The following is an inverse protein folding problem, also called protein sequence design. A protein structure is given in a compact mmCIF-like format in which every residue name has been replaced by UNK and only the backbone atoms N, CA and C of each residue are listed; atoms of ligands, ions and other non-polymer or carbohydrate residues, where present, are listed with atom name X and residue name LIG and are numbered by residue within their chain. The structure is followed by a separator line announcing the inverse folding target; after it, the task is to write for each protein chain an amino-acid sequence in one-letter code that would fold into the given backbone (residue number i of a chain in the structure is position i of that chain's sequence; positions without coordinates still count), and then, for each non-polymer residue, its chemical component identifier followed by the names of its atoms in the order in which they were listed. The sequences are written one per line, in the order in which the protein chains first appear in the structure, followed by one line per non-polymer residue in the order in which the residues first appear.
data_IF_910214253655
#
_entry.id   IF_910214253655
#
_cell.length_a   1.000
_cell.length_b   1.000
_cell.length_c   1.000
_cell.angle_alpha   90.00
_cell.angle_beta   90.00
_cell.angle_gamma   90.00
#
_symmetry.space_group_name_H-M   'P 1'
#
loop_
_entity.id
_entity.type
_entity.pdbx_description
1 polymer ?
#
# COMPACT_ATOMS: atom_id res chain seq x y z
N UNK A 1 6.33 -34.38 -22.01
CA UNK A 1 6.22 -33.32 -22.76
C UNK A 1 5.09 -32.74 -21.94
N UNK A 2 3.66 -32.81 -21.65
CA UNK A 2 2.55 -32.43 -21.07
C UNK A 2 2.72 -31.49 -20.01
N UNK A 3 3.17 -32.21 -19.26
CA UNK A 3 3.35 -31.88 -17.79
C UNK A 3 4.51 -30.27 -17.49
N UNK A 4 5.81 -30.26 -18.71
CA UNK A 4 6.78 -28.93 -18.93
C UNK A 4 5.59 -27.84 -19.57
N UNK A 5 4.93 -28.25 -19.90
CA UNK A 5 4.25 -26.93 -21.16
C UNK A 5 3.47 -26.57 -20.02
N UNK A 6 2.53 -27.24 -19.18
CA UNK A 6 1.57 -27.07 -18.38
C UNK A 6 2.59 -26.09 -17.36
N UNK A 7 3.83 -27.10 -16.49
CA UNK A 7 4.71 -26.23 -15.68
C UNK A 7 5.19 -24.97 -15.97
N UNK A 8 5.31 -24.20 -17.63
CA UNK A 8 5.62 -22.71 -18.10
C UNK A 8 4.18 -22.16 -18.00
N UNK A 9 2.82 -22.76 -18.83
CA UNK A 9 2.05 -22.05 -19.12
C UNK A 9 1.86 -21.58 -17.45
N UNK A 10 1.90 -22.31 -15.98
CA UNK A 10 1.45 -22.25 -14.75
C UNK A 10 2.41 -20.36 -13.67
N UNK A 11 3.59 -20.90 -14.93
CA UNK A 11 4.45 -19.67 -14.11
C UNK A 11 4.40 -18.38 -14.90
N UNK A 12 3.47 -18.40 -16.06
CA UNK A 12 3.38 -17.33 -16.97
C UNK A 12 1.96 -16.65 -16.17
N UNK A 13 1.17 -17.46 -15.69
CA UNK A 13 -0.12 -17.29 -15.84
C UNK A 13 -1.16 -16.05 -14.78
N UNK A 14 -0.03 -15.33 -14.03
CA UNK A 14 -0.04 -14.29 -13.56
C UNK A 14 0.48 -12.86 -13.12
N UNK A 15 1.68 -13.13 -14.33
CA UNK A 15 2.77 -11.85 -13.73
C UNK A 15 1.79 -10.38 -14.64
N UNK A 16 1.03 -10.24 -15.82
CA UNK A 16 0.33 -9.60 -16.25
C UNK A 16 -0.81 -9.26 -15.07
N UNK A 17 -1.68 -9.75 -14.43
CA UNK A 17 -2.03 -9.74 -13.06
C UNK A 17 -1.43 -8.49 -11.67
N UNK A 18 -0.34 -9.18 -11.54
CA UNK A 18 0.50 -8.74 -11.00
C UNK A 18 1.05 -7.05 -11.12
N UNK A 19 1.69 -7.20 -12.31
CA UNK A 19 2.42 -5.70 -13.38
C UNK A 19 1.30 -5.01 -13.45
N UNK A 20 0.11 -5.31 -13.49
CA UNK A 20 -1.21 -4.23 -14.18
C UNK A 20 -1.41 -3.78 -12.44
N UNK A 21 -1.53 -4.77 -11.61
CA UNK A 21 -1.80 -4.24 -10.03
C UNK A 21 -1.28 -3.12 -9.16
N UNK A 22 0.72 -3.55 -9.66
CA UNK A 22 1.34 -2.86 -8.88
C UNK A 22 1.32 -1.73 -9.69
N UNK A 23 1.15 -0.97 -11.48
CA UNK A 23 1.17 -0.24 -11.95
C UNK A 23 -0.30 0.94 -11.77
N UNK A 24 -0.79 0.04 -11.63
CA UNK A 24 -2.22 1.02 -10.76
C UNK A 24 -2.00 1.15 -9.32
N UNK A 25 -1.89 0.99 -8.45
CA UNK A 25 -1.48 1.06 -6.88
C UNK A 25 -0.05 2.16 -7.01
N UNK A 26 0.83 1.70 -7.67
CA UNK A 26 1.77 2.88 -7.40
C UNK A 26 2.26 3.88 -8.78
N UNK A 27 2.08 3.72 -10.02
CA UNK A 27 2.71 5.03 -10.53
C UNK A 27 0.82 5.73 -10.65
N UNK A 28 -0.01 4.80 -10.75
CA UNK A 28 -1.15 6.04 -10.95
C UNK A 28 -1.77 7.02 -9.33
N UNK A 29 -0.89 6.44 -8.34
CA UNK A 29 -1.44 7.17 -7.50
C UNK A 29 -0.15 8.34 -6.95
N UNK A 30 0.80 8.72 -8.02
CA UNK A 30 1.66 9.75 -8.49
C UNK A 30 0.85 10.93 -9.01
N UNK A 31 0.01 10.78 -10.09
CA UNK A 31 -0.79 11.33 -11.15
C UNK A 31 -1.13 12.68 -10.14
N UNK A 32 -2.34 12.29 -9.85
CA UNK A 32 -3.07 13.90 -9.30
C UNK A 32 -1.83 14.53 -8.05
N UNK A 33 -1.25 14.12 -7.01
CA UNK A 33 -0.16 14.69 -6.42
C UNK A 33 0.63 15.48 -7.04
N UNK A 34 1.66 14.43 -8.32
CA UNK A 34 2.07 15.14 -9.25
C UNK A 34 2.00 16.74 -9.77
N UNK A 35 0.36 16.08 -10.08
CA UNK A 35 0.11 17.53 -11.30
C UNK A 35 0.27 18.89 -10.37
N UNK A 36 -0.42 18.37 -9.35
CA UNK A 36 -0.71 19.77 -7.87
C UNK A 36 0.50 20.19 -7.66
N UNK A 37 1.19 19.15 -7.39
CA UNK A 37 2.98 19.64 -7.04
C UNK A 37 3.50 20.44 -7.77
N UNK A 38 3.80 19.82 -9.33
CA UNK A 38 4.11 20.45 -10.53
C UNK A 38 3.68 21.79 -10.86
N UNK A 39 2.25 21.88 -10.58
CA UNK A 39 1.70 23.34 -10.78
C UNK A 39 1.58 24.52 -9.70
N UNK A 40 1.93 23.76 -8.42
CA UNK A 40 2.36 24.62 -7.01
C UNK A 40 3.56 24.94 -7.52
N UNK A 41 4.97 24.57 -7.76
CA UNK A 41 5.77 24.63 -7.97
C UNK A 41 6.05 25.90 -9.04
N UNK A 42 5.44 25.66 -10.41
CA UNK A 42 5.44 26.66 -11.22
C UNK A 42 5.02 27.60 -11.20
N UNK A 43 4.14 28.00 -10.93
CA UNK A 43 3.37 29.27 -10.60
C UNK A 43 3.48 30.20 -9.56
N UNK A 44 3.73 28.91 -8.56
CA UNK A 44 3.84 29.82 -7.16
C UNK A 44 5.30 29.90 -6.97
N UNK A 45 5.68 28.84 -6.48
CA UNK A 45 7.45 28.68 -5.90
C UNK A 45 8.31 29.41 -6.85
N UNK A 46 8.64 28.99 -8.07
CA UNK A 46 9.79 29.53 -8.93
C UNK A 46 9.87 31.02 -8.65
N UNK A 47 8.61 31.60 -9.73
CA UNK A 47 8.30 32.71 -9.68
C UNK A 47 8.76 33.75 -8.40
N UNK A 48 7.76 33.70 -7.00
CA UNK A 48 7.97 34.52 -6.18
C UNK A 48 8.88 34.13 -4.87
N UNK A 49 9.55 33.01 -5.04
CA UNK A 49 11.15 32.21 -4.09
C UNK A 49 12.34 31.75 -4.80
N UNK A 50 11.97 30.92 -5.84
CA UNK A 50 13.93 31.02 -6.69
C UNK A 50 14.04 31.94 -7.44
N UNK A 51 13.09 32.84 -7.72
CA UNK A 51 13.64 33.72 -9.08
C UNK A 51 13.36 35.40 -7.84
N UNK A 52 13.33 35.53 -6.86
CA UNK A 52 13.38 36.59 -6.20
C UNK A 52 15.30 37.27 -6.31
N UNK A 53 14.69 38.57 -6.79
CA UNK A 53 16.05 39.27 -6.71
C UNK A 53 16.98 39.38 -6.12
N UNK A 54 16.55 39.86 -4.27
CA UNK A 54 17.68 39.89 -3.54
C UNK A 54 17.32 38.51 -2.63
N UNK A 55 18.08 38.10 -1.75
CA UNK A 55 18.18 37.22 -0.51
C UNK A 55 16.93 37.54 0.28
N UNK A 56 17.00 39.07 0.54
CA UNK A 56 16.33 39.21 2.12
C UNK A 56 14.49 39.80 1.26
N UNK A 57 14.39 39.43 0.21
CA UNK A 57 12.85 39.89 -0.69
C UNK A 57 12.47 38.19 -0.19
N UNK A 58 13.13 37.61 0.39
CA UNK A 58 12.15 36.15 0.16
C UNK A 58 11.81 36.25 1.99
N UNK A 59 12.14 36.93 2.77
CA UNK A 59 11.37 37.15 4.18
C UNK A 59 10.95 38.66 4.65
N UNK A 60 11.20 39.20 3.34
CA UNK A 60 10.66 40.96 3.51
C UNK A 60 9.06 40.93 2.18
N UNK A 61 8.96 40.52 1.57
CA UNK A 61 7.85 40.32 0.61
C UNK A 61 7.19 38.85 0.83
N UNK A 62 6.05 39.76 1.47
CA UNK A 62 4.27 39.29 1.88
C UNK A 62 4.36 38.08 1.14
N UNK A 63 4.46 38.18 -0.34
CA UNK A 63 4.13 37.14 -1.06
C UNK A 63 5.02 35.92 -0.80
N UNK A 64 5.92 36.04 -1.07
CA UNK A 64 7.60 35.50 -0.85
C UNK A 64 7.12 34.65 0.64
N UNK A 65 7.24 35.09 1.71
CA UNK A 65 6.89 34.63 3.06
C UNK A 65 5.56 33.75 2.79
N UNK A 66 4.47 34.07 2.54
CA UNK A 66 3.00 33.51 2.40
C UNK A 66 3.69 32.13 1.66
N UNK A 67 3.94 31.74 0.77
CA UNK A 67 4.40 30.81 0.12
C UNK A 67 5.49 29.57 0.59
N UNK A 68 6.38 30.53 1.38
CA UNK A 68 7.25 29.35 2.43
C UNK A 68 6.75 28.85 3.14
N UNK A 69 5.45 29.23 3.62
CA UNK A 69 5.16 28.80 4.55
C UNK A 69 3.75 28.13 4.46
N UNK A 70 3.41 28.12 2.91
CA UNK A 70 2.91 26.99 2.80
C UNK A 70 3.06 25.72 2.04
N UNK A 71 4.51 25.85 1.80
CA UNK A 71 4.85 25.18 1.07
C UNK A 71 5.22 23.75 1.79
N UNK A 72 5.79 23.60 3.16
CA UNK A 72 5.70 22.33 4.07
C UNK A 72 4.19 22.15 4.09
N UNK A 73 2.82 22.65 4.17
CA UNK A 73 1.59 22.29 4.06
C UNK A 73 0.99 21.07 2.79
N UNK A 74 1.39 22.28 1.64
CA UNK A 74 1.29 21.60 0.23
C UNK A 74 2.31 20.33 0.04
N UNK A 75 2.97 19.97 0.41
CA UNK A 75 4.07 18.71 0.02
C UNK A 75 3.36 17.62 1.49
N UNK A 76 2.63 18.31 2.70
CA UNK A 76 1.67 17.50 3.42
C UNK A 76 0.82 16.63 2.93
N UNK A 77 0.17 17.63 2.23
CA UNK A 77 -1.07 17.21 1.49
C UNK A 77 -0.45 16.60 0.39
N UNK A 78 0.15 16.97 -0.78
CA UNK A 78 0.54 16.26 -1.86
C UNK A 78 0.17 14.73 -1.46
N UNK A 79 1.90 14.39 -0.32
CA UNK A 79 1.62 12.84 0.41
C UNK A 79 0.45 12.17 1.14
N UNK A 80 -0.43 12.95 1.52
CA UNK A 80 -1.52 12.70 1.93
C UNK A 80 -2.52 12.31 0.81
N UNK A 81 -2.90 12.89 0.21
CA UNK A 81 -3.53 12.97 -1.34
C UNK A 81 -2.88 11.24 -1.86
N UNK A 82 -1.71 11.08 -2.30
CA UNK A 82 -0.94 10.02 -2.33
C UNK A 82 -1.11 8.78 -1.77
N UNK A 83 -1.13 9.15 -0.41
CA UNK A 83 -1.08 7.98 0.49
C UNK A 83 -2.92 7.19 0.10
N UNK A 84 -3.80 8.34 -0.38
CA UNK A 84 -4.97 8.24 -0.41
C UNK A 84 -5.63 7.12 -1.45
N UNK A 85 -4.63 8.02 -2.51
CA UNK A 85 -5.45 7.73 -4.00
C UNK A 85 -4.63 5.95 -3.95
N UNK A 86 -3.27 5.70 -3.32
CA UNK A 86 -2.85 4.09 -2.74
C UNK A 86 -3.97 3.17 -2.55
N UNK A 87 -4.51 3.91 -1.05
CA UNK A 87 -5.66 3.08 -0.62
C UNK A 87 -6.60 2.87 -0.91
N UNK A 88 -7.16 3.58 -2.11
CA UNK A 88 -8.46 3.58 -2.70
C UNK A 88 -8.00 2.17 -4.12
N UNK A 89 -7.25 2.45 -5.17
CA UNK A 89 -6.73 1.24 -5.66
C UNK A 89 -6.09 0.10 -5.47
N UNK A 90 -5.94 0.17 -4.46
CA UNK A 90 -5.71 -0.99 -3.88
C UNK A 90 -7.01 -1.34 -3.25
N UNK A 91 -8.06 -0.66 -2.58
CA UNK A 91 -9.45 -1.56 -2.30
C UNK A 91 -10.03 -2.07 -4.17
N UNK A 92 -9.85 -1.42 -4.71
CA UNK A 92 -10.42 -2.05 -6.09
C UNK A 92 -9.91 -3.02 -6.52
N UNK A 93 -8.49 -3.01 -6.50
CA UNK A 93 -7.95 -4.42 -6.90
C UNK A 93 -8.09 -5.99 -5.92
N UNK A 94 -8.44 -5.35 -4.63
CA UNK A 94 -8.38 -6.16 -3.59
C UNK A 94 -9.97 -6.44 -3.81
N UNK A 95 -10.77 -5.82 -3.83
CA UNK A 95 -12.26 -6.24 -3.79
C UNK A 95 -12.32 -6.99 -5.52
N UNK A 96 -11.34 -6.89 -6.67
CA UNK A 96 -11.62 -7.67 -7.72
C UNK A 96 -11.10 -9.21 -7.49
N UNK A 97 -10.67 -9.27 -6.76
CA UNK A 97 -9.59 -9.93 -6.38
C UNK A 97 -11.12 -11.41 -5.55
N UNK A 98 -11.43 -10.77 -4.24
CA UNK A 98 -12.14 -11.31 -3.85
C UNK A 98 -13.23 -11.37 -4.03
N UNK A 99 -13.74 -10.85 -4.89
CA UNK A 99 -15.13 -11.04 -6.06
C UNK A 99 -14.86 -12.31 -6.65
N UNK A 100 -13.73 -12.68 -7.09
CA UNK A 100 -13.29 -13.79 -7.84
C UNK A 100 -13.13 -14.84 -7.10
N UNK A 101 -12.42 -15.02 -6.01
CA UNK A 101 -12.08 -16.27 -5.12
C UNK A 101 -12.06 -15.62 -3.61
N UNK A 102 -13.07 -16.05 -2.74
CA UNK A 102 -13.50 -14.96 -1.70
C UNK A 102 -12.42 -15.73 -0.70
N UNK A 103 -11.51 -14.92 0.21
CA UNK A 103 -10.51 -16.03 0.92
C UNK A 103 -11.32 -16.63 2.35
N UNK A 104 -11.16 -17.53 2.33
CA UNK A 104 -11.53 -19.04 3.26
C UNK A 104 -10.27 -19.38 4.46
N UNK A 105 -10.92 -19.71 5.37
CA UNK A 105 -10.29 -20.18 6.49
C UNK A 105 -9.88 -21.91 6.06
N UNK A 106 -9.10 -22.15 6.75
CA UNK A 106 -8.83 -23.16 6.85
C UNK A 106 -7.52 -24.03 5.77
N UNK A 107 -7.55 -25.44 5.92
CA UNK A 107 -6.61 -25.81 4.61
C UNK A 107 -6.37 -25.70 3.34
N UNK A 108 -5.29 -25.41 3.04
CA UNK A 108 -5.47 -24.77 1.45
C UNK A 108 -4.28 -25.71 1.28
N UNK A 109 -4.73 -26.29 -0.09
CA UNK A 109 -3.64 -27.71 -0.43
C UNK A 109 -2.66 -26.96 -1.46
N UNK A 110 -1.16 -27.14 -1.19
CA UNK A 110 -0.32 -26.35 -1.83
C UNK A 110 0.24 -27.03 -3.42
N UNK A 111 -1.20 -27.39 -3.75
CA UNK A 111 -1.57 -27.40 -4.97
C UNK A 111 -1.30 -25.95 -6.09
N UNK A 112 -0.37 -25.93 -7.31
CA UNK A 112 -0.43 -24.41 -8.11
C UNK A 112 -2.06 -24.85 -8.67
N UNK A 113 -2.65 -25.51 -9.17
CA UNK A 113 -3.93 -25.17 -9.80
C UNK A 113 -4.56 -24.99 -9.52
N UNK A 114 -4.89 -25.05 -7.51
CA UNK A 114 -5.73 -24.13 -6.66
C UNK A 114 -6.16 -22.73 -7.01
N UNK A 115 -7.01 -22.36 -7.37
CA UNK A 115 -7.30 -20.74 -7.44
C UNK A 115 -7.07 -19.98 -6.30
N UNK A 116 -8.08 -20.67 -4.84
CA UNK A 116 -7.64 -19.71 -3.57
C UNK A 116 -5.63 -19.56 -3.20
N UNK A 117 -4.96 -20.88 -3.62
CA UNK A 117 -3.57 -20.61 -3.05
C UNK A 117 -3.15 -19.59 -4.44
N UNK A 118 -3.24 -19.17 -5.61
CA UNK A 118 -3.27 -18.56 -6.21
C UNK A 118 -3.57 -17.32 -5.99
N UNK A 119 -4.89 -17.08 -5.72
CA UNK A 119 -5.33 -15.23 -5.31
C UNK A 119 -4.94 -14.90 -3.94
N UNK A 120 -4.57 -15.86 -3.16
CA UNK A 120 -3.86 -15.49 -2.13
C UNK A 120 -2.69 -14.99 -2.32
N UNK A 121 -1.64 -15.48 -2.88
CA UNK A 121 -0.29 -15.22 -3.45
C UNK A 121 -0.30 -13.75 -4.56
N UNK A 122 -1.63 -13.32 -4.87
CA UNK A 122 -1.48 -12.20 -5.64
C UNK A 122 -2.18 -11.15 -4.20
N UNK A 123 -3.09 -11.44 -3.81
CA UNK A 123 -3.30 -10.38 -2.57
C UNK A 123 -1.83 -10.01 -1.87
N UNK A 124 -1.43 -10.84 -1.44
CA UNK A 124 -0.01 -10.97 -0.61
C UNK A 124 0.74 -10.05 -1.21
N UNK A 125 1.11 -10.04 -2.89
CA UNK A 125 1.69 -9.36 -3.69
C UNK A 125 1.41 -7.47 -3.61
N UNK A 126 -0.07 -7.67 -4.24
CA UNK A 126 -0.70 -6.02 -4.01
C UNK A 126 -0.44 -5.51 -2.97
N UNK A 127 -0.34 -6.45 -1.37
CA UNK A 127 -0.10 -5.78 -0.39
C UNK A 127 1.16 -4.61 -0.19
N UNK A 128 1.94 -5.82 0.06
CA UNK A 128 3.57 -5.40 0.18
C UNK A 128 3.77 -3.99 -0.05
N UNK A 129 3.39 -3.05 -0.78
CA UNK A 129 3.91 -2.01 -1.97
C UNK A 129 2.91 -0.67 -0.68
N UNK A 130 1.64 -0.78 -0.46
CA UNK A 130 0.79 -0.12 0.22
C UNK A 130 1.14 -0.06 1.66
N UNK A 131 1.56 -1.80 2.26
CA UNK A 131 1.88 -1.79 3.36
C UNK A 131 3.16 -1.01 3.88
N UNK A 132 3.88 -1.07 2.92
CA UNK A 132 5.42 -0.35 3.14
C UNK A 132 5.23 1.02 2.93
N UNK A 133 4.82 1.65 2.14
CA UNK A 133 4.37 2.91 2.15
C UNK A 133 3.68 3.35 3.45
N UNK A 134 2.69 3.34 4.02
CA UNK A 134 1.95 3.46 5.34
C UNK A 134 2.42 3.35 6.12
N UNK A 135 3.42 2.26 6.52
CA UNK A 135 4.07 1.78 7.49
C UNK A 135 5.52 2.76 7.58
N UNK A 136 6.11 2.93 6.24
CA UNK A 136 7.43 3.64 6.84
C UNK A 136 7.28 5.43 6.07
N UNK A 137 5.58 5.68 5.92
CA UNK A 137 5.51 7.21 6.14
C UNK A 137 5.90 8.27 7.50
N UNK A 138 5.69 9.43 7.58
CA UNK A 138 5.52 10.29 9.07
C UNK A 138 4.16 9.75 9.71
N UNK A 139 3.25 8.62 8.97
CA UNK A 139 1.96 9.01 9.64
C UNK A 139 1.50 7.40 9.76
N UNK A 140 2.74 6.54 10.28
CA UNK A 140 2.25 4.75 10.24
C UNK A 140 0.91 4.15 10.83
N UNK A 141 0.38 4.52 11.90
CA UNK A 141 -1.01 4.68 12.25
C UNK A 141 -2.27 4.77 11.27
N UNK A 142 -1.77 5.32 10.15
CA UNK A 142 -2.57 5.05 8.71
C UNK A 142 -2.59 3.55 8.38
N UNK A 143 -1.28 2.62 8.74
CA UNK A 143 -1.91 1.26 8.20
C UNK A 143 -2.69 0.63 8.65
N UNK A 144 -3.66 0.29 10.03
CA UNK A 144 -4.43 0.53 10.72
C UNK A 144 -6.07 0.75 9.67
N UNK A 145 -6.02 1.95 9.26
CA UNK A 145 -6.70 2.62 8.71
C UNK A 145 -6.68 1.77 7.38
N UNK A 146 -5.82 1.60 6.62
CA UNK A 146 -5.79 1.26 5.56
C UNK A 146 -6.09 -0.94 5.51
N UNK A 147 -6.09 -1.37 6.49
CA UNK A 147 -6.20 -2.80 6.58
C UNK A 147 -7.57 -2.58 6.42
N UNK A 148 -8.51 -1.95 7.33
CA UNK A 148 -9.62 -1.90 8.00
C UNK A 148 -10.50 -1.36 6.49
N UNK A 149 -9.88 -0.26 5.91
CA UNK A 149 -10.65 0.02 4.67
C UNK A 149 -10.40 -0.51 3.64
N UNK A 150 -9.59 -1.24 3.42
CA UNK A 150 -9.94 -2.55 2.49
C UNK A 150 -10.77 -3.89 2.97
N UNK A 151 -10.71 -4.46 3.89
CA UNK A 151 -11.54 -5.04 4.07
C UNK A 151 -10.67 -6.26 4.40
N UNK A 152 -9.04 -6.39 4.38
CA UNK A 152 -8.36 -7.14 4.63
C UNK A 152 -8.32 -8.05 6.20
N UNK A 153 -8.38 -6.68 7.02
CA UNK A 153 -8.24 -7.06 8.69
C UNK A 153 -9.85 -6.22 9.62
N UNK A 154 -9.64 -6.78 10.68
CA UNK A 154 -11.05 -5.99 11.43
C UNK A 154 -10.25 -5.40 13.13
N UNK A 155 -9.35 -4.99 12.92
CA UNK A 155 -8.40 -4.01 13.85
C UNK A 155 -8.97 -3.49 14.81
N UNK A 156 -9.41 -2.98 15.97
CA UNK A 156 -9.67 -2.16 16.94
C UNK A 156 -9.39 -0.80 16.85
N UNK A 157 -10.24 -0.26 17.24
CA UNK A 157 -9.73 1.22 17.09
C UNK A 157 -8.47 1.47 18.64
N UNK A 158 -7.78 2.42 18.66
CA UNK A 158 -6.47 2.56 19.52
C UNK A 158 -5.98 1.53 19.25
N UNK A 159 -6.12 0.17 18.54
CA UNK A 159 -4.66 -0.43 18.29
C UNK A 159 -3.78 0.28 17.59
N UNK A 160 -2.14 -0.38 17.78
CA UNK A 160 -0.91 0.02 17.89
C UNK A 160 -0.27 -1.08 16.75
N UNK A 161 0.42 -0.75 15.45
CA UNK A 161 0.92 -1.51 15.16
C UNK A 161 2.59 -1.54 14.67
N UNK A 162 3.44 -1.84 15.30
CA UNK A 162 4.63 -1.40 14.80
C UNK A 162 5.17 -2.37 13.46
N UNK A 163 6.26 -1.92 13.81
CA UNK A 163 7.43 -3.04 12.32
C UNK A 163 6.80 -4.23 12.84
N UNK A 164 5.78 -5.14 11.84
CA UNK A 164 5.74 -6.46 11.70
C UNK A 164 5.26 -7.18 10.26
N UNK A 165 5.63 -8.46 10.01
CA UNK A 165 4.90 -9.76 9.88
C UNK A 165 3.55 -9.48 9.65
N UNK A 166 2.54 -8.42 9.84
CA UNK A 166 1.09 -8.23 9.55
C UNK A 166 0.78 -9.30 8.23
N UNK A 167 0.06 -10.00 8.53
CA UNK A 167 -0.83 -11.26 7.54
C UNK A 167 -1.53 -10.48 6.81
N UNK A 168 -1.97 -11.16 5.47
CA UNK A 168 -2.83 -10.05 4.62
C UNK A 168 -4.10 -10.15 4.48
N UNK A 169 -4.84 -11.05 5.62
CA UNK A 169 -6.18 -11.29 5.59
C UNK A 169 -6.81 -12.10 6.96
N UNK A 170 -7.82 -11.51 7.34
CA UNK A 170 -8.57 -12.56 8.58
C UNK A 170 -7.77 -12.06 9.91
N UNK A 171 -7.61 -10.65 10.48
CA UNK A 171 -6.72 -10.80 11.61
C UNK A 171 -7.77 -9.80 12.32
N UNK A 172 -8.51 -10.38 13.48
CA UNK A 172 -9.18 -9.57 14.42
C UNK A 172 -8.09 -8.97 15.66
N UNK A 173 -8.62 -7.55 15.69
CA UNK A 173 -8.21 -7.34 17.41
C UNK A 173 -9.11 -6.97 17.77
N UNK A 174 -8.97 -6.48 19.15
CA UNK A 174 -9.70 -5.95 20.49
C UNK A 174 -9.59 -4.54 20.19
N UNK A 175 -9.72 -3.43 21.09
CA UNK A 175 -9.56 -1.85 21.17
C UNK A 175 -8.57 -1.78 22.14
N UNK A 176 -7.81 -1.03 21.80
CA UNK A 176 -6.20 -0.41 22.24
C UNK A 176 -5.27 -1.88 22.59
N UNK A 177 -5.01 -2.27 21.62
CA UNK A 177 -4.19 -3.53 21.58
C UNK A 177 -2.96 -2.84 21.11
N UNK A 178 -1.90 -3.32 21.67
CA UNK A 178 -0.28 -2.59 21.46
C UNK A 178 0.45 -3.97 20.75
N UNK A 179 1.10 -3.91 19.53
CA UNK A 179 1.74 -4.85 18.75
C UNK A 179 3.27 -4.63 19.11
N UNK A 180 4.21 -5.01 19.58
CA UNK A 180 5.62 -4.04 19.71
C UNK A 180 6.20 -4.97 18.67
N UNK A 181 7.48 -4.14 18.80
CA UNK A 181 8.64 -4.89 17.31
C UNK A 181 9.11 -6.04 18.22
N UNK A 182 9.71 -7.04 16.75
CA UNK A 182 9.28 -8.59 16.66
C UNK A 182 8.30 -9.47 17.16
N UNK A 183 7.59 -8.89 16.99
CA UNK A 183 5.70 -9.94 17.31
C UNK A 183 5.30 -10.22 15.58
N UNK A 184 5.12 -11.03 15.63
CA UNK A 184 4.31 -11.60 14.21
C UNK A 184 3.29 -12.18 13.98
N UNK A 185 2.34 -10.81 13.91
CA UNK A 185 0.99 -11.30 13.38
C UNK A 185 0.63 -12.12 12.05
N UNK A 186 1.11 -13.37 11.76
CA UNK A 186 0.72 -14.09 10.55
C UNK A 186 -0.87 -14.57 10.55
N UNK A 187 -1.66 -14.65 9.47
CA UNK A 187 -2.83 -15.22 9.07
C UNK A 187 -2.91 -16.92 8.97
N UNK A 188 -1.59 -17.13 8.54
CA UNK A 188 -1.44 -18.66 7.57
C UNK A 188 0.17 -18.71 8.74
N UNK A 189 0.17 -20.03 8.27
CA UNK A 189 1.47 -21.18 8.28
C UNK A 189 1.68 -21.91 7.09
N UNK A 190 2.17 -21.61 6.59
CA UNK A 190 3.00 -22.15 5.20
C UNK A 190 3.86 -23.46 6.02
N UNK A 191 3.35 -24.28 5.61
CA UNK A 191 4.31 -25.77 6.21
C UNK A 191 5.02 -26.21 4.40
N UNK A 192 6.38 -26.40 5.08
CA UNK A 192 7.88 -27.12 4.24
C UNK A 192 7.08 -28.15 3.39
N UNK A 193 7.99 -28.44 2.94
CA UNK A 193 7.97 -29.73 1.41
C UNK A 193 7.86 -30.87 2.42
N UNK A 194 8.61 -31.03 3.48
CA UNK A 194 8.22 -32.44 4.68
C UNK A 194 7.06 -32.21 5.60
N UNK A 195 6.12 -30.94 5.44
CA UNK A 195 5.03 -31.10 5.84
C UNK A 195 3.99 -31.48 5.36
N UNK A 196 3.91 -32.41 4.24
CA UNK A 196 2.97 -33.17 3.80
C UNK A 196 2.79 -34.85 4.53
N UNK A 197 2.45 -34.33 5.80
CA UNK A 197 1.62 -35.69 6.10
C UNK A 197 0.58 -35.71 6.47
N UNK A 198 0.56 -36.61 5.34
CA UNK A 198 -0.98 -37.10 5.21
C UNK A 198 -0.96 -38.55 6.07
#
# INVERSE_FOLDING_TARGET
MESETNKKKLKYHNIFLYAVSFFLIYFVSFGIPGILFITFINFFLIPKVLNASNFLDLFTNLNSLIILIFTPIIIIVCYLLHLFIIAINLKIVFYYTEKKEPTRDGIIPRDFPNKALKFYHVRSFILKYPKWAFSKSPFPWLTIKLFNFIGSNQMGKGTTLEEQVVGDKLIKTGKNCYFGVNSALASHLVEGIFGNVN
#
